data_IF_639764113422
#
_entry.id   IF_639764113422
#
_cell.length_a   1.000
_cell.length_b   1.000
_cell.length_c   1.000
_cell.angle_alpha   90.00
_cell.angle_beta   90.00
_cell.angle_gamma   90.00
#
_symmetry.space_group_name_H-M   'P 1'
#
loop_
_entity.id
_entity.type
_entity.pdbx_description
1 polymer ?
#
# COMPACT_ATOMS: atom_id res chain seq x y z
N UNK A 1 19.15 17.84 -19.21
CA UNK A 1 18.89 17.05 -20.33
C UNK A 1 17.06 17.27 -19.31
N UNK A 2 16.25 17.25 -20.15
CA UNK A 2 14.83 17.30 -20.09
C UNK A 2 13.80 16.12 -19.37
N UNK A 3 13.76 15.73 -18.14
CA UNK A 3 13.11 14.76 -17.42
C UNK A 3 12.31 14.02 -18.58
N UNK A 4 12.03 13.24 -18.66
CA UNK A 4 11.10 12.35 -20.02
C UNK A 4 9.82 12.37 -18.92
N UNK A 5 8.64 12.94 -19.01
CA UNK A 5 7.18 12.85 -18.74
C UNK A 5 6.88 11.14 -18.69
N UNK A 6 6.87 10.84 -17.31
CA UNK A 6 6.44 9.31 -17.77
C UNK A 6 4.90 9.09 -17.89
N UNK A 7 4.78 8.25 -18.95
CA UNK A 7 3.22 8.30 -19.27
C UNK A 7 2.19 6.95 -18.59
N UNK A 8 2.08 7.16 -17.23
CA UNK A 8 1.00 6.25 -16.62
C UNK A 8 -0.36 5.47 -16.82
N UNK A 9 -0.79 6.26 -17.78
CA UNK A 9 -2.04 6.02 -19.09
C UNK A 9 -1.97 3.92 -18.32
N UNK A 10 -1.55 3.65 -19.25
CA UNK A 10 -1.16 2.10 -19.33
C UNK A 10 -1.45 1.27 -17.82
N UNK A 11 -0.82 2.06 -16.15
CA UNK A 11 -0.74 1.52 -15.65
C UNK A 11 -2.13 1.32 -14.74
N UNK A 12 -2.58 2.70 -14.99
CA UNK A 12 -3.94 2.91 -14.61
C UNK A 12 -5.09 2.20 -15.40
N UNK A 13 -5.13 1.94 -16.45
CA UNK A 13 -5.89 0.99 -16.87
C UNK A 13 -6.17 -0.49 -16.66
N UNK A 14 -4.85 -0.48 -17.05
CA UNK A 14 -4.89 -2.06 -15.71
C UNK A 14 -5.03 -2.22 -14.82
N UNK A 15 -4.63 -1.07 -13.67
CA UNK A 15 -5.10 -1.68 -12.60
C UNK A 15 -6.52 -1.25 -12.18
N UNK A 16 -7.21 -0.29 -13.07
CA UNK A 16 -8.60 -0.22 -13.31
C UNK A 16 -9.25 -1.15 -13.53
N UNK A 17 -9.02 -1.87 -14.59
CA UNK A 17 -9.68 -3.16 -15.14
C UNK A 17 -9.15 -4.43 -14.26
N UNK A 18 -8.41 -4.18 -12.86
CA UNK A 18 -8.07 -5.29 -11.85
C UNK A 18 -7.34 -6.94 -12.35
N UNK A 19 -6.48 -6.17 -13.22
CA UNK A 19 -5.43 -6.77 -14.40
C UNK A 19 -3.89 -6.62 -13.54
N UNK A 20 -4.41 -7.05 -11.99
CA UNK A 20 -2.76 -6.83 -11.06
C UNK A 20 -2.03 -7.27 -11.35
N UNK A 21 -1.66 -8.57 -12.32
CA UNK A 21 -0.49 -9.05 -12.71
C UNK A 21 -0.18 -8.48 -13.83
N UNK A 22 -0.49 -7.91 -14.99
CA UNK A 22 0.25 -6.96 -16.10
C UNK A 22 0.17 -5.49 -15.14
N UNK A 23 -0.62 -5.06 -14.45
CA UNK A 23 -0.37 -3.80 -13.88
C UNK A 23 1.18 -3.85 -12.78
N UNK A 24 1.73 -5.56 -12.09
CA UNK A 24 2.85 -5.47 -11.81
C UNK A 24 3.84 -5.66 -12.71
N UNK A 25 3.63 -5.99 -13.93
CA UNK A 25 4.89 -6.15 -14.70
C UNK A 25 4.76 -4.60 -15.47
N UNK A 26 3.74 -3.70 -15.37
CA UNK A 26 3.71 -2.84 -16.09
C UNK A 26 4.70 -1.42 -14.85
N UNK A 27 4.44 -1.39 -13.53
CA UNK A 27 5.13 -0.59 -12.70
C UNK A 27 6.47 -0.75 -12.78
N UNK A 28 6.93 -2.05 -12.93
CA UNK A 28 8.54 -2.50 -13.77
C UNK A 28 9.03 -1.45 -14.19
N UNK A 29 8.34 -1.23 -15.64
CA UNK A 29 8.59 -0.99 -16.56
C UNK A 29 8.35 0.76 -16.80
N UNK A 30 7.62 1.26 -15.91
CA UNK A 30 7.34 2.80 -15.78
C UNK A 30 8.55 3.61 -14.95
N UNK A 31 8.90 1.90 -13.76
CA UNK A 31 9.99 2.57 -13.14
C UNK A 31 11.29 2.56 -13.76
N UNK A 32 11.91 1.82 -14.69
CA UNK A 32 12.51 1.49 -15.58
C UNK A 32 12.70 3.06 -16.30
N UNK A 33 11.82 3.12 -16.69
CA UNK A 33 12.06 4.47 -17.69
C UNK A 33 12.21 5.59 -16.63
N UNK A 34 11.10 5.65 -15.48
CA UNK A 34 11.63 6.79 -14.91
C UNK A 34 13.15 7.04 -13.90
N UNK A 35 13.99 6.05 -13.83
CA UNK A 35 15.03 6.54 -13.93
C UNK A 35 16.20 6.38 -14.88
N UNK A 36 15.49 5.83 -16.03
CA UNK A 36 16.21 5.78 -17.64
C UNK A 36 17.17 4.74 -17.54
N UNK A 37 16.76 3.40 -17.37
CA UNK A 37 17.48 2.26 -17.12
C UNK A 37 16.45 1.18 -17.54
N UNK A 38 17.26 0.51 -18.98
CA UNK A 38 16.56 -0.41 -19.62
C UNK A 38 16.14 -1.87 -18.75
N UNK A 39 16.92 -2.36 -18.33
CA UNK A 39 17.36 -3.98 -18.24
C UNK A 39 16.67 -4.11 -16.37
N UNK A 40 17.63 -3.46 -15.60
CA UNK A 40 17.42 -4.32 -14.21
C UNK A 40 17.27 -2.91 -13.02
N UNK A 41 16.60 -2.94 -12.53
CA UNK A 41 16.15 -2.25 -11.07
C UNK A 41 17.15 -2.30 -10.54
N UNK A 42 18.21 -1.94 -9.77
CA UNK A 42 18.74 -2.08 -8.52
C UNK A 42 17.83 -1.14 -7.10
N UNK A 43 18.50 -1.50 -6.19
CA UNK A 43 18.18 -0.69 -5.07
C UNK A 43 19.08 0.88 -4.95
N UNK A 44 20.66 0.94 -5.92
CA UNK A 44 20.96 2.54 -6.23
C UNK A 44 20.31 2.74 -7.08
N UNK A 45 19.48 2.36 -8.09
CA UNK A 45 18.50 3.07 -9.25
C UNK A 45 17.51 3.47 -8.57
N UNK A 46 16.89 2.88 -7.90
CA UNK A 46 15.36 3.36 -7.08
C UNK A 46 15.53 4.52 -6.45
N UNK A 47 16.96 4.51 -5.66
CA UNK A 47 17.20 6.35 -5.15
C UNK A 47 16.86 7.44 -5.92
N UNK A 48 17.63 6.69 -7.05
CA UNK A 48 17.10 8.30 -8.42
C UNK A 48 15.61 8.74 -8.90
N UNK A 49 14.69 7.38 -8.48
CA UNK A 49 13.39 7.62 -8.57
C UNK A 49 13.28 9.03 -8.26
N UNK A 50 11.96 9.79 -9.04
CA UNK A 50 11.24 10.91 -8.25
C UNK A 50 10.62 10.76 -7.36
N UNK A 51 10.48 11.99 -6.00
CA UNK A 51 9.21 11.79 -5.55
C UNK A 51 7.60 11.70 -6.00
N UNK A 52 8.17 12.61 -6.65
CA UNK A 52 6.70 12.46 -8.24
C UNK A 52 6.29 11.07 -8.35
N UNK A 53 6.77 10.66 -9.07
CA UNK A 53 7.21 9.13 -9.63
C UNK A 53 6.84 8.18 -8.89
N UNK A 54 7.23 8.61 -7.70
CA UNK A 54 7.10 7.51 -7.00
C UNK A 54 5.56 7.23 -6.12
N UNK A 55 5.26 8.71 -5.91
CA UNK A 55 3.56 8.78 -5.39
C UNK A 55 2.70 8.47 -6.23
N UNK A 56 3.10 8.97 -7.81
CA UNK A 56 2.19 8.64 -8.50
C UNK A 56 1.98 7.03 -8.38
N UNK A 57 2.93 6.21 -8.84
CA UNK A 57 2.69 4.80 -9.23
C UNK A 57 1.87 4.40 -7.39
N UNK A 58 2.50 4.90 -6.36
CA UNK A 58 1.83 4.47 -5.07
C UNK A 58 0.41 4.54 -4.89
N UNK A 59 -0.12 5.92 -5.37
CA UNK A 59 -1.25 6.18 -5.50
C UNK A 59 -2.35 5.76 -6.34
N UNK A 60 -1.49 5.31 -7.71
CA UNK A 60 -2.54 4.21 -8.33
C UNK A 60 -3.03 3.13 -7.62
N UNK A 61 -1.67 1.80 -7.38
CA UNK A 61 -1.99 0.93 -6.81
C UNK A 61 -2.99 1.03 -5.59
N UNK A 62 -2.77 1.85 -4.57
CA UNK A 62 -3.57 2.63 -3.73
C UNK A 62 -5.40 2.78 -3.86
N UNK A 63 -5.60 3.41 -4.94
CA UNK A 63 -6.67 4.01 -5.25
C UNK A 63 -7.34 2.39 -5.46
N UNK A 64 -6.95 1.92 -6.56
CA UNK A 64 -7.74 0.61 -7.40
C UNK A 64 -7.81 -0.35 -6.24
N UNK A 65 -6.79 -0.62 -5.04
CA UNK A 65 -6.84 -1.93 -4.26
C UNK A 65 -7.80 -1.30 -3.21
N UNK A 66 -7.90 -0.23 -2.88
CA UNK A 66 -8.95 0.00 -1.71
C UNK A 66 -7.89 0.27 -0.47
N UNK A 67 -6.35 0.74 -0.79
CA UNK A 67 -5.34 1.04 0.39
C UNK A 67 -4.99 -0.39 0.37
N UNK A 68 -5.16 -1.27 -0.20
CA UNK A 68 -4.41 -2.69 0.11
C UNK A 68 -3.06 -3.21 -0.26
N UNK A 69 -2.61 -2.62 -1.25
CA UNK A 69 -1.62 -2.55 -2.32
C UNK A 69 -1.11 -1.17 -2.44
N UNK A 70 0.38 -1.35 -2.63
CA UNK A 70 0.82 -0.04 -2.74
C UNK A 70 2.41 0.11 -2.14
N UNK A 71 3.39 0.60 -2.21
CA UNK A 71 4.42 0.88 -1.29
C UNK A 71 4.58 2.02 0.03
N UNK A 72 3.71 2.34 -0.26
CA UNK A 72 3.49 3.19 1.14
C UNK A 72 2.81 1.68 2.15
N UNK A 73 1.83 1.19 1.98
CA UNK A 73 1.28 0.40 2.69
C UNK A 73 2.59 -0.83 2.74
N UNK A 74 3.37 -1.18 2.01
CA UNK A 74 4.75 -1.86 2.29
C UNK A 74 5.35 -1.51 3.49
N UNK A 75 5.69 -0.18 3.03
CA UNK A 75 6.35 0.41 3.90
C UNK A 75 6.04 0.43 5.20
N UNK A 76 5.17 1.06 5.62
CA UNK A 76 3.91 0.65 6.72
C UNK A 76 4.38 -0.47 7.43
N UNK A 77 3.97 -1.69 6.83
CA UNK A 77 3.77 -2.98 7.28
C UNK A 77 5.41 -3.27 7.31
N UNK A 78 5.96 -2.91 6.83
CA UNK A 78 7.73 -3.29 6.85
C UNK A 78 8.48 -2.70 8.25
N UNK A 79 7.67 -1.16 8.48
CA UNK A 79 7.83 -0.73 10.17
C UNK A 79 7.58 -1.53 11.25
N UNK A 80 6.25 -1.82 11.24
CA UNK A 80 5.11 -2.53 12.06
C UNK A 80 5.99 -3.79 12.45
N UNK A 81 6.52 -4.95 10.99
CA UNK A 81 7.49 -5.68 11.62
C UNK A 81 9.09 -5.33 11.98
N UNK A 82 9.04 -4.31 12.79
CA UNK A 82 10.52 -4.12 13.11
C UNK A 82 11.60 -3.83 11.77
N UNK A 83 11.14 -3.76 10.71
CA UNK A 83 11.99 -4.16 9.27
C UNK A 83 12.66 -5.04 9.47
N UNK A 84 12.29 -6.23 10.32
CA UNK A 84 12.41 -7.63 9.96
C UNK A 84 12.24 -8.31 8.13
N UNK A 85 12.98 -8.03 6.97
CA UNK A 85 12.83 -8.81 5.89
C UNK A 85 11.76 -9.50 5.99
N UNK A 86 12.43 -10.69 6.80
CA UNK A 86 11.81 -11.94 6.29
C UNK A 86 10.02 -11.93 7.41
N UNK A 87 9.69 -11.85 8.60
CA UNK A 87 8.25 -11.54 9.14
C UNK A 87 7.85 -10.49 7.66
N UNK A 88 7.95 -9.47 7.32
CA UNK A 88 8.03 -8.73 6.61
C UNK A 88 7.45 -9.47 5.10
N UNK A 89 8.10 -10.26 4.77
CA UNK A 89 7.63 -11.25 3.34
C UNK A 89 6.79 -12.31 3.43
N UNK A 90 6.94 -12.62 5.20
CA UNK A 90 5.49 -14.05 5.34
C UNK A 90 3.81 -12.90 5.47
N UNK A 91 3.97 -11.99 6.20
CA UNK A 91 2.87 -10.56 6.79
C UNK A 91 2.40 -10.44 5.39
N UNK A 92 2.98 -10.07 4.34
CA UNK A 92 2.51 -9.56 2.51
C UNK A 92 2.12 -11.02 1.69
N UNK A 93 3.20 -12.10 2.19
CA UNK A 93 2.31 -13.32 2.15
C UNK A 93 3.29 -13.54 0.73
N UNK A 94 4.40 -13.33 0.69
CA UNK A 94 5.87 -13.57 -0.65
C UNK A 94 6.80 -14.82 0.45
N UNK A 95 6.20 -15.29 1.51
CA UNK A 95 6.24 -16.27 1.99
C UNK A 95 6.04 -17.14 2.64
N UNK A 96 5.58 -18.52 2.84
CA UNK A 96 4.35 -19.17 3.13
C UNK A 96 4.79 -20.27 4.22
N UNK A 97 4.80 -20.47 5.15
CA UNK A 97 5.57 -21.86 6.23
C UNK A 97 7.44 -21.55 6.10
N UNK A 98 8.02 -20.51 5.94
CA UNK A 98 9.25 -20.35 6.02
C UNK A 98 10.12 -20.48 4.73
N UNK A 99 9.05 -20.77 3.67
CA UNK A 99 9.33 -20.99 2.11
C UNK A 99 8.93 -20.16 0.93
N UNK A 100 10.30 -19.60 0.27
CA UNK A 100 9.37 -18.41 -0.84
C UNK A 100 8.64 -19.02 -2.00
N UNK A 101 7.25 -17.85 -1.94
CA UNK A 101 6.51 -18.48 -3.59
C UNK A 101 7.18 -17.70 -4.53
N UNK A 102 7.34 -18.54 -5.96
CA UNK A 102 7.46 -17.75 -6.73
C UNK A 102 6.43 -17.10 -7.06
N UNK A 103 7.03 -15.96 -8.44
CA UNK A 103 5.90 -14.94 -8.85
C UNK A 103 4.71 -16.12 -9.33
N UNK A 104 4.99 -16.85 -10.23
CA UNK A 104 4.04 -17.61 -10.85
C UNK A 104 2.53 -18.19 -10.12
N UNK A 105 3.19 -18.12 -8.45
CA UNK A 105 2.15 -19.03 -7.41
C UNK A 105 1.95 -17.58 -6.31
N UNK A 106 2.13 -16.32 -6.63
CA UNK A 106 1.24 -15.15 -6.02
C UNK A 106 -0.14 -14.88 -6.23
N UNK A 107 -0.74 -14.54 -5.19
CA UNK A 107 -1.94 -14.17 -5.77
C UNK A 107 -2.25 -12.72 -6.19
N UNK A 108 -2.49 -12.79 -7.57
CA UNK A 108 -3.11 -11.98 -8.40
C UNK A 108 -4.94 -11.39 -8.44
N UNK A 109 -4.89 -11.17 -7.20
CA UNK A 109 -6.56 -11.04 -6.98
C UNK A 109 -6.75 -10.12 -6.07
N UNK A 110 -7.80 -9.14 -5.29
CA UNK A 110 -8.16 -8.15 -4.27
C UNK A 110 -7.87 -8.99 -3.16
N UNK A 111 -7.96 -10.24 -2.90
CA UNK A 111 -8.21 -10.95 -2.08
C UNK A 111 -6.93 -11.59 -0.99
N UNK A 112 -5.46 -11.59 -1.96
CA UNK A 112 -4.48 -11.37 -1.38
C UNK A 112 -4.17 -10.42 -0.02
N UNK A 113 -3.08 -11.06 0.44
CA UNK A 113 -2.63 -10.28 1.79
C UNK A 113 -2.31 -8.73 1.44
N UNK A 114 -2.44 -7.56 2.80
CA UNK A 114 -2.26 -6.61 2.34
C UNK A 114 -0.79 -6.35 2.58
N UNK A 115 -0.19 -5.54 0.94
CA UNK A 115 0.92 -4.85 0.75
C UNK A 115 1.52 -6.18 -0.34
N UNK A 116 0.57 -7.28 -0.71
CA UNK A 116 0.97 -8.07 -1.69
C UNK A 116 1.89 -7.91 -2.99
N UNK A 117 1.08 -6.77 -3.41
CA UNK A 117 1.02 -6.41 -4.54
C UNK A 117 1.74 -4.75 -4.47
N UNK A 118 2.32 -3.89 -5.16
CA UNK A 118 3.16 -4.66 -5.88
C UNK A 118 4.21 -5.39 -5.61
N UNK A 119 4.91 -6.74 -6.22
CA UNK A 119 5.40 -7.91 -5.83
C UNK A 119 7.01 -7.59 -6.33
N UNK A 120 7.49 -7.10 -5.47
CA UNK A 120 9.30 -6.27 -5.39
C UNK A 120 10.35 -7.14 -4.99
N UNK A 121 10.36 -8.49 -4.62
CA UNK A 121 11.14 -9.07 -4.10
C UNK A 121 12.72 -9.32 -5.03
N UNK A 122 13.99 -9.14 -3.65
CA UNK A 122 15.06 -9.55 -4.56
C UNK A 122 15.79 -8.15 -5.30
N UNK A 123 17.19 -8.16 -5.30
CA UNK A 123 17.87 -7.37 -5.80
C UNK A 123 17.63 -6.83 -7.65
N UNK A 124 17.22 -7.45 -7.95
CA UNK A 124 17.09 -7.50 -9.31
C UNK A 124 15.33 -8.03 -10.46
N UNK A 125 15.05 -6.81 -10.49
CA UNK A 125 13.53 -6.92 -11.14
C UNK A 125 13.61 -6.85 -12.94
N UNK A 126 13.61 -8.39 -12.81
CA UNK A 126 13.52 -8.77 -14.66
C UNK A 126 12.58 -8.38 -15.22
N UNK A 127 12.65 -7.07 -16.69
CA UNK A 127 11.51 -7.40 -17.30
C UNK A 127 10.88 -8.77 -17.78
N UNK A 128 9.70 -9.62 -17.38
CA UNK A 128 9.53 -10.64 -17.81
C UNK A 128 9.32 -11.05 -19.13
N UNK A 129 10.16 -11.91 -19.98
CA UNK A 129 9.95 -12.79 -20.57
C UNK A 129 11.45 -13.95 -21.14
N UNK A 130 11.09 -15.01 -20.63
CA UNK A 130 12.36 -16.04 -20.66
C UNK A 130 13.21 -16.35 -19.75
N UNK A 131 13.14 -17.45 -19.46
CA UNK A 131 14.79 -18.25 -18.75
C UNK A 131 14.42 -18.34 -17.21
N UNK A 132 14.30 -19.41 -16.98
CA UNK A 132 14.79 -20.38 -15.83
C UNK A 132 14.60 -19.58 -14.35
N UNK A 133 13.61 -19.91 -13.35
CA UNK A 133 13.78 -19.96 -11.91
C UNK A 133 14.01 -20.97 -11.38
N UNK A 134 14.47 -22.23 -11.81
CA UNK A 134 15.51 -23.36 -11.68
C UNK A 134 16.80 -23.78 -12.43
N UNK A 135 17.75 -23.61 -12.17
CA UNK A 135 19.17 -24.51 -13.27
C UNK A 135 18.70 -26.29 -12.74
N UNK A 136 18.23 -26.99 -13.67
CA UNK A 136 18.44 -28.36 -12.97
C UNK A 136 19.86 -28.82 -13.45
N UNK A 137 20.75 -29.62 -12.23
CA UNK A 137 21.48 -30.14 -12.96
C UNK A 137 21.18 -31.04 -12.29
N UNK A 138 21.33 -32.68 -12.79
CA UNK A 138 22.12 -34.11 -12.27
C UNK A 138 21.32 -34.52 -10.77
N UNK A 139 19.97 -34.05 -10.43
CA UNK A 139 19.16 -34.61 -8.94
C UNK A 139 19.10 -33.74 -8.30
N UNK A 140 19.26 -32.33 -9.01
CA UNK A 140 19.74 -31.15 -7.31
C UNK A 140 18.43 -30.24 -7.96
N UNK A 141 17.30 -29.45 -7.72
CA UNK A 141 16.60 -28.31 -7.80
C UNK A 141 17.43 -27.75 -7.02
N UNK A 142 18.31 -26.55 -7.89
CA UNK A 142 18.61 -25.13 -7.01
C UNK A 142 17.41 -24.26 -7.32
N UNK A 143 17.01 -23.72 -6.04
CA UNK A 143 16.06 -22.90 -6.27
C UNK A 143 17.08 -21.67 -5.86
N UNK A 144 17.29 -20.52 -6.68
CA UNK A 144 18.10 -19.86 -7.04
C UNK A 144 17.72 -18.57 -5.41
N UNK A 145 16.43 -18.57 -5.10
CA UNK A 145 15.89 -18.25 -3.46
C UNK A 145 16.68 -18.74 -2.63
N UNK A 146 17.66 -19.55 -2.74
CA UNK A 146 18.79 -19.96 -1.32
C UNK A 146 20.01 -19.36 -1.97
N UNK A 147 20.46 -19.71 -3.05
CA UNK A 147 21.70 -18.94 -3.47
C UNK A 147 22.23 -17.82 -3.79
N UNK A 148 21.14 -17.03 -3.87
CA UNK A 148 20.97 -15.83 -4.26
C UNK A 148 21.26 -15.13 -2.87
N UNK A 149 20.86 -15.58 -1.83
CA UNK A 149 20.91 -14.73 -0.04
C UNK A 149 22.08 -15.46 0.57
N UNK A 150 22.41 -16.49 -0.12
CA UNK A 150 24.00 -17.14 0.48
C UNK A 150 25.56 -16.13 0.22
N UNK A 151 26.09 -15.34 0.96
CA UNK A 151 26.98 -14.57 1.00
C UNK A 151 27.47 -13.66 0.26
N UNK A 152 26.48 -13.06 -1.03
CA UNK A 152 26.92 -11.76 -1.36
C UNK A 152 26.19 -10.84 -1.19
N UNK A 153 27.30 -9.93 0.03
CA UNK A 153 26.80 -8.79 0.77
C UNK A 153 26.07 -8.50 1.73
N UNK A 154 26.38 -8.50 2.48
CA UNK A 154 25.52 -8.33 4.10
C UNK A 154 24.92 -6.60 4.05
N UNK A 155 25.45 -5.80 2.96
CA UNK A 155 25.28 -4.48 3.56
C UNK A 155 24.29 -3.58 2.25
N UNK A 156 23.88 -4.31 1.30
CA UNK A 156 23.14 -3.69 -0.03
C UNK A 156 21.04 -3.37 1.14
N UNK A 157 20.59 -2.44 0.86
CA UNK A 157 19.58 -2.67 1.33
C UNK A 157 18.97 -3.33 0.14
N UNK A 158 17.59 -3.59 1.16
CA UNK A 158 16.17 -4.51 0.59
C UNK A 158 15.96 -3.32 -0.82
N UNK A 159 14.88 -3.44 -1.74
CA UNK A 159 14.24 -2.64 -2.17
C UNK A 159 13.02 -2.07 -1.45
N UNK A 160 12.61 -3.52 -0.49
CA UNK A 160 11.46 -2.54 0.20
C UNK A 160 12.18 -1.56 1.39
N UNK A 161 13.77 -1.51 1.83
CA UNK A 161 13.79 -0.65 2.86
C UNK A 161 14.37 0.94 1.72
N UNK A 162 15.12 1.07 0.64
CA UNK A 162 15.07 1.81 -0.10
C UNK A 162 13.80 2.97 -0.36
N UNK A 163 12.68 1.77 -1.09
CA UNK A 163 11.58 2.78 -1.63
C UNK A 163 10.85 3.17 0.07
N UNK A 164 10.86 2.95 1.23
CA UNK A 164 10.75 3.16 2.83
C UNK A 164 10.71 4.48 3.29
N UNK A 165 12.36 4.41 2.75
CA UNK A 165 13.01 5.34 3.09
C UNK A 165 12.93 6.28 2.48
N UNK A 166 12.78 6.01 0.84
CA UNK A 166 12.64 7.46 -0.07
C UNK A 166 11.25 8.17 0.28
N UNK A 167 10.16 7.04 0.59
CA UNK A 167 8.80 7.41 0.65
C UNK A 167 8.66 8.40 2.07
N UNK A 168 9.91 8.36 3.14
CA UNK A 168 10.28 8.82 4.47
C UNK A 168 11.07 10.46 3.70
N UNK A 169 11.49 10.37 3.19
CA UNK A 169 12.76 11.68 2.54
C UNK A 169 11.22 12.38 1.63
N UNK A 170 10.47 11.95 0.69
CA UNK A 170 9.68 12.99 0.14
C UNK A 170 8.54 13.80 0.94
N UNK A 171 8.32 12.85 2.03
CA UNK A 171 7.46 13.48 3.37
C UNK A 171 9.02 14.74 4.08
N UNK A 172 9.73 14.87 3.81
CA UNK A 172 10.63 15.92 4.64
C UNK A 172 11.59 16.77 3.66
N UNK A 173 10.68 16.96 2.50
CA UNK A 173 11.46 18.08 1.74
C UNK A 173 10.01 18.64 0.99
N UNK A 174 9.25 18.18 1.93
CA UNK A 174 8.36 19.48 1.89
C UNK A 174 7.85 19.61 3.50
N UNK A 175 8.26 21.02 3.37
CA UNK A 175 8.61 22.05 5.19
C UNK A 175 7.10 21.87 5.07
N UNK A 176 7.03 21.59 6.01
CA UNK A 176 5.46 21.66 7.03
C UNK A 176 4.18 21.63 6.08
N UNK A 177 3.36 20.52 5.89
CA UNK A 177 2.13 20.12 6.29
C UNK A 177 1.15 19.21 6.80
N UNK A 178 0.92 19.26 8.39
CA UNK A 178 0.18 17.99 8.05
C UNK A 178 -1.06 17.86 7.32
N UNK A 179 -0.56 16.65 6.38
CA UNK A 179 -1.61 16.54 5.21
C UNK A 179 -2.44 16.31 5.29
N UNK A 180 -4.06 17.09 5.29
CA UNK A 180 -5.25 16.97 5.12
C UNK A 180 -5.44 15.55 4.33
N UNK A 181 -5.56 14.67 4.97
CA UNK A 181 -6.13 13.35 3.99
C UNK A 181 -7.43 13.57 3.60
N UNK A 182 -7.27 14.31 2.35
CA UNK A 182 -8.36 14.50 1.70
C UNK A 182 -9.35 12.71 1.15
N UNK A 183 -10.63 12.55 1.19
CA UNK A 183 -11.12 10.95 1.04
C UNK A 183 -11.21 11.36 -0.76
N UNK A 184 -10.90 10.10 -1.16
CA UNK A 184 -11.35 9.96 -2.53
C UNK A 184 -12.84 9.48 -2.56
N UNK A 185 -13.83 9.87 -3.66
CA UNK A 185 -15.09 9.33 -3.41
C UNK A 185 -15.25 7.85 -3.23
N UNK A 186 -14.71 6.65 -3.50
CA UNK A 186 -14.55 5.79 -3.60
C UNK A 186 -14.66 5.45 -1.67
N UNK A 187 -13.45 5.97 -1.09
CA UNK A 187 -12.79 5.98 0.16
C UNK A 187 -13.85 6.02 0.97
N UNK A 188 -14.57 7.12 0.51
CA UNK A 188 -15.35 8.15 1.63
C UNK A 188 -16.42 7.27 1.88
N UNK A 189 -17.13 6.73 0.61
CA UNK A 189 -18.81 5.70 0.87
C UNK A 189 -18.01 4.29 1.35
N UNK A 190 -16.71 3.93 1.55
CA UNK A 190 -16.24 2.82 2.13
C UNK A 190 -16.22 3.16 3.39
N UNK A 191 -15.98 4.41 3.93
CA UNK A 191 -15.77 4.95 5.35
C UNK A 191 -17.25 4.99 6.67
N UNK A 192 -18.08 5.45 5.24
CA UNK A 192 -19.04 5.80 5.49
C UNK A 192 -19.76 4.27 6.00
N UNK A 193 -19.31 3.46 5.21
CA UNK A 193 -20.40 1.82 4.86
C UNK A 193 -19.63 1.43 6.39
N UNK A 194 -18.49 1.50 6.61
CA UNK A 194 -17.43 0.87 7.95
C UNK A 194 -18.25 1.58 8.97
N UNK A 195 -18.68 2.82 9.45
CA UNK A 195 -18.88 3.39 10.30
C UNK A 195 -20.66 3.01 10.47
N UNK A 196 -20.98 2.78 9.62
CA UNK A 196 -22.34 2.38 9.58
C UNK A 196 -22.90 0.95 10.00
N UNK A 197 -21.72 0.34 9.48
CA UNK A 197 -21.71 -1.29 9.67
C UNK A 197 -21.15 -1.48 11.50
N UNK A 198 -20.27 -0.46 12.09
CA UNK A 198 -19.73 -0.89 13.32
C UNK A 198 -21.23 -0.32 14.26
N UNK A 199 -21.74 0.53 13.94
CA UNK A 199 -22.38 1.64 14.92
C UNK A 199 -23.45 1.69 13.91
N UNK A 200 -24.67 0.59 14.09
CA UNK A 200 -25.55 0.81 13.72
C UNK A 200 -26.79 1.48 13.62
N UNK A 201 -26.51 2.41 14.79
CA UNK A 201 -27.56 3.55 14.90
C UNK A 201 -26.85 5.06 15.78
N UNK A 202 -27.54 5.96 15.32
CA UNK A 202 -26.98 7.06 15.65
C UNK A 202 -26.58 7.43 17.07
N UNK A 203 -27.31 6.73 17.95
CA UNK A 203 -27.10 6.52 19.13
C UNK A 203 -25.76 5.94 19.85
N UNK A 204 -25.32 4.89 18.93
CA UNK A 204 -23.90 4.10 18.98
C UNK A 204 -22.85 4.80 18.78
N UNK A 205 -23.00 5.54 17.43
CA UNK A 205 -21.75 6.62 16.50
C UNK A 205 -22.13 7.63 17.74
N UNK A 206 -22.89 8.49 18.36
CA UNK A 206 -22.79 9.51 19.05
C UNK A 206 -21.96 9.03 20.67
N UNK A 207 -22.44 7.60 20.73
CA UNK A 207 -21.59 7.44 22.41
C UNK A 207 -20.01 7.26 22.03
N UNK A 208 -19.94 6.62 20.94
CA UNK A 208 -18.64 6.29 20.49
C UNK A 208 -17.68 7.59 20.34
N UNK A 209 -18.52 8.70 19.58
CA UNK A 209 -17.30 10.23 19.50
C UNK A 209 -17.57 10.66 20.28
N UNK A 210 -18.51 10.81 21.08
CA UNK A 210 -18.41 11.43 23.07
C UNK A 210 -17.45 10.83 23.54
N UNK A 211 -17.15 9.43 24.12
CA UNK A 211 -16.24 8.97 24.63
C UNK A 211 -15.04 8.82 24.24
N UNK A 212 -14.76 8.36 22.67
CA UNK A 212 -13.11 8.95 22.10
C UNK A 212 -12.73 10.27 21.56
N UNK A 213 -13.56 10.80 21.36
CA UNK A 213 -13.18 12.30 20.63
C UNK A 213 -13.66 13.36 21.41
N UNK A 214 -14.42 13.70 22.53
CA UNK A 214 -14.98 14.19 23.28
C UNK A 214 -16.20 15.12 21.99
N UNK A 215 -16.72 14.75 20.66
CA UNK A 215 -17.27 15.21 19.98
C UNK A 215 -18.73 15.15 20.30
N UNK A 216 -19.42 16.35 20.20
CA UNK A 216 -21.10 16.56 20.03
C UNK A 216 -21.97 15.99 18.71
N UNK A 217 -22.13 15.35 18.30
CA UNK A 217 -22.55 14.15 17.09
C UNK A 217 -23.68 15.57 16.50
N UNK A 218 -24.39 16.05 17.89
CA UNK A 218 -25.94 17.37 17.17
C UNK A 218 -25.42 18.56 17.08
N UNK A 219 -24.02 18.90 16.99
CA UNK A 219 -23.45 20.17 17.20
C UNK A 219 -22.49 20.00 15.69
N UNK A 220 -22.15 18.59 15.23
CA UNK A 220 -21.11 19.12 14.23
C UNK A 220 -21.49 18.39 12.81
N UNK A 221 -22.62 17.09 13.42
CA UNK A 221 -23.26 16.49 12.08
C UNK A 221 -24.67 16.67 12.00
N UNK A 222 -24.79 16.73 11.31
CA UNK A 222 -26.68 16.88 10.60
C UNK A 222 -27.12 15.89 9.15
N UNK A 223 -28.57 15.34 9.40
CA UNK A 223 -28.89 14.93 8.20
C UNK A 223 -30.19 14.66 8.05
N UNK A 224 -30.71 14.40 7.00
CA UNK A 224 -32.81 13.59 7.24
C UNK A 224 -32.35 11.92 7.39
N UNK A 225 -31.45 11.53 7.75
CA UNK A 225 -31.36 9.77 7.78
C UNK A 225 -29.49 9.63 8.38
N UNK A 226 -29.83 8.72 8.64
CA UNK A 226 -28.27 8.05 9.25
C UNK A 226 -27.13 7.64 8.64
N UNK A 227 -27.62 7.76 7.26
CA UNK A 227 -26.42 7.88 6.00
C UNK A 227 -25.64 9.57 6.04
N UNK A 228 -26.52 10.26 6.06
CA UNK A 228 -26.33 11.77 5.44
C UNK A 228 -25.50 12.48 6.92
N UNK A 229 -26.28 11.45 8.29
CA UNK A 229 -25.09 12.14 9.35
C UNK A 229 -24.27 11.42 9.71
N UNK A 230 -23.89 10.42 9.23
CA UNK A 230 -22.11 9.75 9.24
C UNK A 230 -21.75 10.45 8.01
N UNK A 231 -22.13 11.02 7.02
CA UNK A 231 -21.44 11.10 5.75
C UNK A 231 -20.78 13.04 6.35
N UNK A 232 -21.79 13.55 6.90
CA UNK A 232 -21.73 15.25 7.83
C UNK A 232 -20.71 14.98 8.34
N UNK A 233 -20.16 13.85 9.25
CA UNK A 233 -19.21 13.51 10.69
C UNK A 233 -17.72 13.56 9.81
N UNK A 234 -17.92 12.75 8.39
CA UNK A 234 -16.71 12.34 7.80
C UNK A 234 -16.15 13.88 7.21
N UNK A 235 -17.32 14.82 6.59
CA UNK A 235 -16.89 16.21 6.20
C UNK A 235 -16.06 17.62 7.11
N UNK A 236 -16.65 16.99 7.80
CA UNK A 236 -16.69 17.53 9.28
C UNK A 236 -15.32 17.13 9.64
N UNK A 237 -14.45 15.83 9.83
CA UNK A 237 -13.29 15.66 10.41
C UNK A 237 -12.52 16.13 9.10
N UNK A 238 -12.81 15.40 8.12
CA UNK A 238 -11.85 15.72 6.91
C UNK A 238 -11.62 17.65 7.08
N UNK A 239 -12.31 18.23 7.24
CA UNK A 239 -12.12 19.65 7.65
C UNK A 239 -11.25 20.27 9.08
N UNK A 240 -11.13 18.97 9.80
CA UNK A 240 -10.73 19.27 10.97
C UNK A 240 -9.46 18.66 11.18
N UNK A 241 -8.87 18.16 9.82
CA UNK A 241 -7.87 16.95 9.63
C UNK A 241 -7.77 15.71 10.85
N UNK A 242 -8.93 15.78 11.00
CA UNK A 242 -8.57 14.05 12.22
C UNK A 242 -9.70 13.20 12.05
N UNK A 243 -9.34 12.86 10.46
CA UNK A 243 -9.50 12.06 9.99
C UNK A 243 -9.02 10.55 10.28
N UNK A 244 -8.24 10.28 10.72
CA UNK A 244 -7.03 9.70 11.38
C UNK A 244 -7.59 9.06 12.80
N UNK A 245 -7.72 9.98 13.44
CA UNK A 245 -8.64 10.29 14.42
C UNK A 245 -9.86 9.70 14.91
N UNK A 246 -10.51 9.58 14.00
CA UNK A 246 -12.00 9.27 14.12
C UNK A 246 -12.15 7.97 13.25
N UNK A 247 -10.93 7.94 12.21
CA UNK A 247 -11.45 6.05 11.92
C UNK A 247 -10.22 5.49 13.32
N UNK A 248 -9.35 5.68 14.40
CA UNK A 248 -8.64 5.17 15.51
C UNK A 248 -9.90 5.04 16.43
N UNK A 249 -10.21 6.14 17.15
CA UNK A 249 -11.95 5.82 17.80
C UNK A 249 -12.52 4.81 17.44
N UNK A 250 -13.43 4.38 16.29
CA UNK A 250 -13.50 3.79 15.63
C UNK A 250 -13.56 1.93 15.52
N UNK A 251 -12.00 2.33 15.41
CA UNK A 251 -11.31 0.64 15.74
C UNK A 251 -11.32 0.55 17.07
N UNK A 252 -10.82 1.45 18.05
CA UNK A 252 -10.81 1.19 19.56
C UNK A 252 -12.42 1.01 20.16
N UNK A 253 -13.55 1.21 19.42
CA UNK A 253 -14.54 1.10 20.03
C UNK A 253 -15.43 -0.16 19.87
N UNK A 254 -14.83 -0.17 18.21
CA UNK A 254 -14.91 -1.65 17.85
C UNK A 254 -14.60 -2.79 17.23
N UNK A 255 -13.69 -2.75 17.75
CA UNK A 255 -12.12 -4.06 17.36
C UNK A 255 -12.71 -5.37 16.70
N UNK A 256 -13.55 -5.53 16.79
CA UNK A 256 -14.26 -7.26 15.87
C UNK A 256 -15.39 -6.71 14.82
N UNK A 257 -15.26 -5.13 13.77
CA UNK A 257 -15.44 -4.85 12.79
C UNK A 257 -14.60 -5.01 11.94
N UNK A 258 -14.62 -6.02 11.10
CA UNK A 258 -13.78 -6.34 10.18
C UNK A 258 -13.60 -5.08 8.84
N UNK A 259 -14.35 -4.32 8.64
CA UNK A 259 -14.98 -3.28 8.06
C UNK A 259 -13.77 -1.92 8.52
N UNK A 260 -14.02 -1.94 9.33
CA UNK A 260 -13.03 -0.98 9.94
C UNK A 260 -11.69 -1.28 10.39
N UNK A 261 -11.63 -2.56 10.56
CA UNK A 261 -9.87 -2.96 11.07
C UNK A 261 -9.25 -3.18 9.19
N UNK A 262 -10.09 -3.12 8.27
CA UNK A 262 -9.75 -3.43 6.87
C UNK A 262 -9.39 -1.97 6.37
N UNK A 263 -9.86 -1.07 6.87
CA UNK A 263 -10.36 0.48 6.22
C UNK A 263 -8.98 0.88 6.33
N UNK A 264 -8.14 1.68 5.59
CA UNK A 264 -6.77 2.63 5.79
C UNK A 264 -6.87 4.06 4.64
N UNK A 265 -6.59 4.86 4.93
CA UNK A 265 -6.28 6.37 4.10
C UNK A 265 -5.59 6.15 3.01
#
# INVERSE_FOLDING_TARGET
MTRQEIDYTRLDKLLAAGKWKDADQETIKVMLKAVDIQNLLSSADLLQLSCEDLHTIDELWRNYSYGRFGFSTQARLFQEERKVYYNFCERVGWRVNGEWIGYNQLNWTLNAPVGHLPHMQGRYLFPAEGIMTSLRLNSFVLNLGDVAFGNAVINDPTLISVLSQKLADCHSSTGENSQSVKLVGSQRKQFCEALMDAFRSEKALEIMISYELDWKLNQISGGDNYEEVVFSLIDYAEAQGQLIELLEAAKRANPGNPKLRNFYF
#
